data_IF_042225449032
#
_entry.id   IF_042225449032
#
_cell.length_a   1.000
_cell.length_b   1.000
_cell.length_c   1.000
_cell.angle_alpha   90.00
_cell.angle_beta   90.00
_cell.angle_gamma   90.00
#
_symmetry.space_group_name_H-M   'P 1'
#
loop_
_entity.id
_entity.type
_entity.pdbx_description
1 polymer ?
#
# COMPACT_ATOMS: atom_id res chain seq x y z
N UNK A 1 -0.57 3.53 29.32
CA UNK A 1 -1.17 3.01 28.33
C UNK A 1 -0.05 3.91 27.19
N UNK A 2 1.30 3.87 26.56
CA UNK A 2 2.14 4.68 25.72
C UNK A 2 0.92 4.32 24.68
N UNK A 3 1.02 5.73 23.96
CA UNK A 3 -0.10 5.89 22.25
C UNK A 3 1.49 5.90 21.63
N UNK A 4 1.36 4.74 20.87
CA UNK A 4 2.11 4.25 19.72
C UNK A 4 1.63 5.54 18.55
N UNK A 5 2.16 6.18 18.51
CA UNK A 5 2.10 7.28 16.97
C UNK A 5 2.15 6.27 15.56
N UNK A 6 1.07 6.31 14.81
CA UNK A 6 1.45 5.86 13.35
C UNK A 6 2.30 6.52 12.86
N UNK A 7 2.91 5.70 12.38
CA UNK A 7 4.45 5.79 11.48
C UNK A 7 3.73 6.44 10.49
N UNK A 8 4.77 7.74 9.53
CA UNK A 8 4.18 7.71 8.01
C UNK A 8 4.54 7.38 7.24
N UNK A 9 5.54 6.30 7.44
CA UNK A 9 6.11 5.73 6.40
C UNK A 9 6.79 4.05 7.41
N UNK A 10 6.68 2.96 7.07
CA UNK A 10 6.96 1.69 7.32
C UNK A 10 7.68 1.43 5.93
N UNK A 11 9.19 0.71 5.69
CA UNK A 11 9.57 -0.38 5.07
C UNK A 11 9.61 -1.62 5.17
N UNK A 12 9.00 -2.51 4.38
CA UNK A 12 8.66 -3.34 4.64
C UNK A 12 9.86 -4.36 4.14
N UNK A 13 10.83 -5.26 5.24
CA UNK A 13 11.92 -5.76 4.89
C UNK A 13 11.80 -7.41 5.25
N UNK A 14 10.76 -7.90 5.52
CA UNK A 14 10.05 -9.03 6.14
C UNK A 14 9.39 -9.68 4.92
N UNK A 15 10.29 -10.96 4.54
CA UNK A 15 8.82 -11.15 3.47
C UNK A 15 7.68 -11.82 4.15
N UNK A 16 7.59 -12.54 5.23
CA UNK A 16 6.48 -13.10 5.69
C UNK A 16 5.21 -11.68 5.50
N UNK A 17 5.79 -10.12 6.17
CA UNK A 17 4.51 -9.24 5.79
C UNK A 17 4.58 -9.01 4.40
N UNK A 18 5.67 -9.42 3.04
CA UNK A 18 4.75 -9.41 1.96
C UNK A 18 3.93 -10.42 1.71
N UNK A 19 3.97 -12.05 1.54
CA UNK A 19 3.26 -12.31 1.94
C UNK A 19 1.62 -12.42 2.28
N UNK A 20 1.49 -11.47 3.01
CA UNK A 20 0.42 -11.03 3.80
C UNK A 20 -0.10 -9.75 3.41
N UNK A 21 0.35 -9.40 2.98
CA UNK A 21 0.03 -7.70 1.92
C UNK A 21 -0.18 -8.77 0.72
N UNK A 22 0.11 -9.52 -0.34
CA UNK A 22 -0.08 -10.86 -1.54
C UNK A 22 -1.45 -10.81 -1.86
N UNK A 23 -2.40 -10.44 -0.80
CA UNK A 23 -4.03 -10.86 -0.30
C UNK A 23 -4.93 -9.18 -0.48
N UNK A 24 -5.41 -9.16 -1.83
CA UNK A 24 -5.84 -7.79 -2.48
C UNK A 24 -6.76 -7.20 -1.44
N UNK A 25 -7.56 -8.15 -0.59
CA UNK A 25 -8.41 -7.68 0.14
C UNK A 25 -7.56 -7.28 1.90
N UNK A 26 -6.76 -7.53 1.71
CA UNK A 26 -5.73 -6.96 3.06
C UNK A 26 -4.99 -5.82 2.83
N UNK A 27 -5.06 -5.47 1.26
CA UNK A 27 -4.01 -4.12 1.71
C UNK A 27 -5.82 -3.14 1.51
N UNK A 28 -6.89 -3.56 0.79
CA UNK A 28 -8.02 -2.68 1.12
C UNK A 28 -8.73 -2.49 2.81
N UNK A 29 -8.07 -3.33 3.57
CA UNK A 29 -8.21 -3.39 5.02
C UNK A 29 -7.39 -2.53 5.27
N UNK A 30 -5.97 -2.41 5.05
CA UNK A 30 -4.93 -1.45 5.67
C UNK A 30 -5.47 -0.21 4.98
N UNK A 31 -5.97 0.05 3.63
CA UNK A 31 -6.32 1.81 3.15
C UNK A 31 -7.46 2.00 4.20
N UNK A 32 -8.11 0.92 4.64
CA UNK A 32 -9.95 1.27 5.03
C UNK A 32 -9.30 1.66 6.79
N UNK A 33 -8.34 1.22 7.53
CA UNK A 33 -7.80 1.94 8.48
C UNK A 33 -6.70 2.24 8.81
N UNK A 34 -6.40 3.52 7.88
CA UNK A 34 -5.53 4.88 7.93
C UNK A 34 -6.26 5.23 9.32
N UNK A 35 -7.40 5.22 9.23
CA UNK A 35 -8.41 5.86 10.46
C UNK A 35 -8.71 4.62 11.51
N UNK A 36 -8.35 4.38 12.77
CA UNK A 36 -8.62 3.54 14.05
C UNK A 36 -10.12 2.98 13.51
N UNK A 37 -10.50 2.01 13.15
CA UNK A 37 -12.40 1.17 13.03
C UNK A 37 -11.88 -0.28 13.87
N UNK A 38 -13.42 -0.70 13.63
CA UNK A 38 -13.79 -2.28 14.12
C UNK A 38 -13.36 -2.55 13.17
N UNK A 39 -13.76 -4.09 12.76
CA UNK A 39 -13.92 -4.69 11.91
C UNK A 39 -15.23 -4.44 11.28
N UNK A 40 -16.17 -4.82 11.82
CA UNK A 40 -17.26 -4.28 11.53
C UNK A 40 -17.84 -3.57 10.82
N UNK A 41 -17.05 -1.80 10.82
CA UNK A 41 -16.84 -0.60 10.38
C UNK A 41 -15.84 -0.90 9.35
N UNK A 42 -14.91 -1.49 9.33
CA UNK A 42 -13.94 -1.93 8.26
C UNK A 42 -15.09 -2.83 6.94
N UNK A 43 -15.79 -3.84 7.27
CA UNK A 43 -16.50 -4.74 6.55
C UNK A 43 -17.35 -3.69 6.06
N UNK A 44 -18.57 -2.74 6.52
CA UNK A 44 -19.25 -1.82 5.84
C UNK A 44 -18.40 -0.73 4.94
N UNK A 45 -17.04 -0.38 5.66
CA UNK A 45 -16.49 0.80 4.07
C UNK A 45 -16.43 -0.12 3.31
N UNK A 46 -15.67 -1.59 2.95
CA UNK A 46 -15.11 -1.90 1.48
C UNK A 46 -16.11 -3.04 1.07
N UNK A 47 -17.39 -3.09 1.81
CA UNK A 47 -18.45 -4.01 0.77
C UNK A 47 -18.14 -5.76 1.37
N UNK A 48 -17.18 -6.05 2.14
CA UNK A 48 -17.31 -7.06 2.46
C UNK A 48 -17.72 -7.84 4.24
N UNK A 49 -17.93 -9.44 4.34
CA UNK A 49 -18.54 -9.72 4.94
C UNK A 49 -17.76 -9.71 6.64
N UNK A 50 -18.79 -9.08 7.76
CA UNK A 50 -17.30 -9.07 8.75
C UNK A 50 -16.45 -10.27 9.81
N UNK A 51 -17.35 -11.23 9.00
CA UNK A 51 -16.25 -12.42 9.94
C UNK A 51 -15.36 -12.68 8.65
N UNK A 52 -14.95 -12.33 7.59
CA UNK A 52 -13.78 -12.13 6.55
C UNK A 52 -12.96 -11.39 7.17
N UNK A 53 -13.66 -10.36 7.42
CA UNK A 53 -12.64 -8.85 7.51
C UNK A 53 -11.77 -9.33 8.75
N UNK A 54 -12.61 -10.01 9.75
CA UNK A 54 -11.63 -9.86 11.11
C UNK A 54 -10.82 -11.25 10.48
N UNK A 55 -11.22 -12.09 10.24
CA UNK A 55 -9.86 -13.32 9.79
C UNK A 55 -9.06 -12.51 9.02
N UNK A 56 -8.61 -11.72 8.18
CA UNK A 56 -7.69 -11.40 7.30
C UNK A 56 -7.19 -9.73 8.55
N UNK A 57 -8.30 -9.57 9.60
CA UNK A 57 -7.36 -8.19 10.37
C UNK A 57 -6.54 -9.43 11.25
N UNK A 58 -6.77 -10.70 11.66
CA UNK A 58 -6.00 -11.22 12.56
C UNK A 58 -4.47 -11.62 11.98
N UNK A 59 -4.36 -11.92 10.54
CA UNK A 59 -3.28 -12.05 9.50
C UNK A 59 -2.39 -11.12 9.39
N UNK A 60 -3.15 -9.49 9.27
CA UNK A 60 -2.73 -8.16 9.28
C UNK A 60 -2.07 -8.00 10.89
N UNK A 61 -2.20 -8.22 11.95
CA UNK A 61 -1.92 -8.27 13.16
C UNK A 61 -0.65 -9.34 13.50
N UNK A 62 -1.06 -10.12 13.33
CA UNK A 62 0.42 -11.50 13.24
C UNK A 62 1.26 -11.22 12.46
N UNK A 63 1.24 -10.44 11.23
CA UNK A 63 2.44 -10.06 10.43
C UNK A 63 2.83 -8.15 10.85
N UNK A 64 1.86 -7.96 11.92
CA UNK A 64 2.64 -6.34 12.92
C UNK A 64 2.28 -5.31 12.01
N UNK A 65 1.16 -5.88 10.91
CA UNK A 65 0.87 -4.35 9.90
C UNK A 65 -0.45 -3.90 10.30
N UNK A 66 -1.06 -4.17 11.63
CA UNK A 66 -2.16 -3.39 12.40
C UNK A 66 -2.08 -3.75 13.60
N UNK A 67 -2.30 -2.49 14.61
CA UNK A 67 -2.54 -2.92 15.94
C UNK A 67 -4.11 -2.80 16.41
N UNK A 68 -4.42 -3.44 17.33
CA UNK A 68 -5.47 -2.80 18.09
C UNK A 68 -5.22 -1.84 19.30
N UNK A 69 -5.78 -0.79 18.70
CA UNK A 69 -5.69 0.62 19.70
C UNK A 69 -6.97 1.01 20.76
N UNK A 70 -7.38 -0.16 20.48
CA UNK A 70 -8.62 0.20 22.15
C UNK A 70 -9.96 -0.87 21.82
N UNK A 71 -10.89 -0.57 22.48
CA UNK A 71 -11.74 -0.79 22.34
C UNK A 71 -13.25 0.15 22.22
N UNK A 72 -14.39 -0.42 21.60
CA UNK A 72 -15.62 0.50 21.56
C UNK A 72 -16.47 -1.04 21.86
N UNK A 73 -17.33 0.22 23.26
CA UNK A 73 -18.85 -0.65 23.28
C UNK A 73 -19.93 -0.39 22.34
N UNK A 74 -20.82 -1.21 21.48
CA UNK A 74 -21.55 -1.20 20.87
C UNK A 74 -22.77 -2.01 21.24
N UNK A 75 -23.93 -1.73 21.99
CA UNK A 75 -24.79 -2.59 22.97
C UNK A 75 -24.47 -2.96 24.05
N UNK A 76 -24.54 -4.82 23.91
CA UNK A 76 -23.94 -5.46 25.07
C UNK A 76 -22.67 -6.07 24.32
N UNK A 77 -21.65 -5.72 23.27
CA UNK A 77 -20.96 -6.11 22.72
C UNK A 77 -19.78 -5.36 23.19
N UNK A 78 -18.24 -5.82 22.85
CA UNK A 78 -17.29 -5.38 22.88
C UNK A 78 -16.41 -5.12 21.42
N UNK A 79 -16.06 -4.11 20.83
CA UNK A 79 -15.23 -4.15 19.70
C UNK A 79 -14.27 -3.97 19.80
N UNK A 80 -12.99 -4.86 19.24
CA UNK A 80 -11.80 -4.09 19.32
C UNK A 80 -11.33 -3.30 17.74
N UNK A 81 -10.65 -2.38 18.37
CA UNK A 81 -10.70 -1.15 17.16
C UNK A 81 -8.88 -1.19 16.65
N UNK A 82 -9.04 -1.16 15.62
CA UNK A 82 -7.61 -1.35 15.12
C UNK A 82 -6.95 -0.27 13.93
N UNK A 83 -5.62 -0.38 14.05
CA UNK A 83 -5.49 0.76 13.10
C UNK A 83 -4.11 0.42 12.43
N UNK A 84 -3.82 0.77 11.22
CA UNK A 84 -2.57 0.12 10.65
C UNK A 84 -1.06 0.98 11.48
N UNK A 85 -0.26 0.13 11.34
CA UNK A 85 0.86 1.08 12.15
C UNK A 85 1.65 2.08 11.31
N UNK A 86 1.44 1.95 9.58
CA UNK A 86 2.04 3.46 9.25
C UNK A 86 0.85 3.61 8.27
N UNK A 87 1.08 4.76 7.63
CA UNK A 87 0.49 5.66 6.55
C UNK A 87 0.75 5.19 5.41
N UNK A 88 1.89 4.60 4.93
CA UNK A 88 1.86 4.22 3.43
C UNK A 88 2.84 3.00 4.31
N UNK A 89 3.19 1.84 3.27
CA UNK A 89 4.42 0.57 3.27
C UNK A 89 5.09 0.79 2.06
N UNK A 90 6.56 0.96 2.17
CA UNK A 90 7.23 0.57 1.11
C UNK A 90 8.15 -0.86 1.11
N UNK A 91 7.57 -1.19 0.10
CA UNK A 91 8.71 -2.92 0.13
C UNK A 91 9.86 -2.51 -0.08
N UNK A 92 10.81 -2.89 0.70
CA UNK A 92 12.50 -2.75 0.35
C UNK A 92 12.78 -3.76 -0.99
N UNK A 93 13.68 -3.40 -1.81
CA UNK A 93 14.10 -4.02 -2.43
C UNK A 93 14.74 -5.24 -2.53
N UNK A 94 15.62 -5.21 -1.29
CA UNK A 94 16.49 -6.45 -0.75
C UNK A 94 15.59 -7.47 -0.58
N UNK A 95 14.26 -7.84 -0.06
CA UNK A 95 13.45 -8.59 0.45
C UNK A 95 12.59 -9.04 -1.13
N UNK A 96 12.42 -7.98 -2.04
CA UNK A 96 11.48 -7.94 -3.30
C UNK A 96 12.88 -9.07 -4.14
N UNK A 97 14.20 -8.97 -3.39
CA UNK A 97 15.12 -9.69 -4.72
C UNK A 97 15.67 -11.29 -3.85
N UNK A 98 15.75 -11.43 -2.72
CA UNK A 98 16.43 -11.95 -1.62
C UNK A 98 16.80 -13.28 -2.22
N UNK A 99 15.79 -13.85 -2.57
CA UNK A 99 15.85 -15.69 -3.17
C UNK A 99 15.04 -15.89 -4.04
N UNK A 100 15.59 -16.34 -5.22
CA UNK A 100 14.93 -16.32 -6.11
C UNK A 100 14.06 -17.60 -6.61
N UNK A 101 13.96 -18.51 -5.95
CA UNK A 101 13.32 -19.59 -5.79
C UNK A 101 11.99 -19.31 -5.66
N UNK A 102 12.08 -18.89 -4.16
CA UNK A 102 10.50 -18.57 -3.44
C UNK A 102 10.37 -17.36 -3.90
N UNK A 103 10.97 -16.59 -4.26
CA UNK A 103 10.16 -15.55 -4.83
C UNK A 103 9.86 -15.55 -6.39
N UNK A 104 10.16 -16.33 -7.04
CA UNK A 104 9.73 -16.66 -8.38
C UNK A 104 7.98 -17.47 -8.13
N UNK A 105 7.34 -17.81 -7.04
CA UNK A 105 5.94 -18.24 -7.42
C UNK A 105 5.45 -16.56 -6.77
N UNK A 106 5.86 -16.35 -5.46
CA UNK A 106 5.32 -15.18 -4.83
C UNK A 106 5.40 -13.63 -5.78
N UNK A 107 6.49 -13.66 -6.14
CA UNK A 107 6.57 -12.55 -7.68
C UNK A 107 5.65 -12.59 -8.52
N UNK A 108 4.85 -14.21 -9.04
CA UNK A 108 4.30 -13.94 -10.51
C UNK A 108 2.90 -13.88 -9.99
N UNK A 109 2.84 -14.24 -8.61
CA UNK A 109 0.95 -13.93 -8.15
C UNK A 109 0.25 -12.52 -7.53
N UNK A 110 1.80 -12.02 -6.40
CA UNK A 110 1.52 -10.82 -5.88
C UNK A 110 2.27 -9.78 -6.39
N UNK A 111 2.91 -9.55 -6.74
CA UNK A 111 3.37 -8.00 -7.38
C UNK A 111 3.40 -7.43 -8.17
N UNK A 112 2.48 -8.75 -9.40
CA UNK A 112 1.74 -8.09 -10.51
C UNK A 112 0.04 -7.65 -10.26
N UNK A 113 0.03 -8.79 -9.35
CA UNK A 113 -1.86 -8.70 -8.85
C UNK A 113 -1.65 -7.20 -8.23
N UNK A 114 -0.63 -6.36 -7.41
CA UNK A 114 -0.78 -5.25 -7.14
C UNK A 114 -0.58 -3.93 -7.87
N UNK A 115 0.23 -4.79 -8.96
CA UNK A 115 0.59 -3.55 -10.04
C UNK A 115 -0.76 -3.59 -10.32
N UNK A 116 -1.35 -4.52 -10.96
CA UNK A 116 -3.01 -4.41 -11.37
C UNK A 116 -3.83 -3.55 -10.86
N UNK A 117 -3.83 -3.66 -9.49
CA UNK A 117 -4.59 -3.21 -8.87
C UNK A 117 -4.40 -1.88 -8.70
N UNK A 118 -3.15 -1.41 -8.55
CA UNK A 118 -2.79 -0.05 -8.71
C UNK A 118 -2.94 0.91 -9.84
N UNK A 119 -2.66 0.02 -10.99
CA UNK A 119 -3.61 0.18 -12.37
C UNK A 119 -5.03 0.82 -12.53
N UNK A 120 -5.43 -0.21 -12.39
CA UNK A 120 -7.12 0.08 -12.01
C UNK A 120 -7.49 1.24 -11.36
N UNK A 121 -6.88 1.41 -10.12
CA UNK A 121 -7.28 2.02 -9.34
C UNK A 121 -6.93 3.83 -9.45
N UNK A 122 -5.54 3.77 -10.18
CA UNK A 122 -5.18 5.07 -10.73
C UNK A 122 -6.26 5.34 -12.07
N UNK A 123 -6.49 4.57 -12.79
CA UNK A 123 -7.70 5.13 -14.16
C UNK A 123 -8.78 5.56 -13.52
N UNK A 124 -9.24 4.63 -12.45
CA UNK A 124 -10.69 4.91 -11.78
C UNK A 124 -10.61 6.65 -11.00
N UNK A 125 -9.21 6.73 -10.56
CA UNK A 125 -9.40 7.86 -9.97
C UNK A 125 -9.27 9.11 -10.93
N UNK A 126 -8.53 9.03 -12.31
CA UNK A 126 -8.32 9.66 -13.00
C UNK A 126 -9.34 10.20 -13.63
N UNK A 127 -10.10 8.98 -14.31
CA UNK A 127 -11.54 9.62 -14.20
C UNK A 127 -12.46 10.52 -13.71
N UNK A 128 -12.42 10.40 -12.31
CA UNK A 128 -13.34 11.33 -11.58
C UNK A 128 -12.68 12.59 -11.33
N UNK A 129 -11.38 12.66 -11.86
CA UNK A 129 -10.58 14.23 -11.67
C UNK A 129 -11.16 14.46 -13.25
N UNK A 130 -10.96 13.86 -14.19
CA UNK A 130 -11.23 14.30 -15.44
C UNK A 130 -12.57 15.25 -15.46
N UNK A 131 -13.11 14.23 -14.93
CA UNK A 131 -15.12 14.54 -14.64
C UNK A 131 -14.91 15.60 -13.98
N UNK A 132 -14.37 16.22 -12.70
CA UNK A 132 -14.36 17.51 -11.83
C UNK A 132 -14.00 18.85 -12.78
N UNK A 133 -12.79 17.98 -13.46
CA UNK A 133 -11.96 19.66 -14.34
C UNK A 133 -13.07 19.94 -15.30
N UNK A 134 -13.87 18.80 -15.94
CA UNK A 134 -14.67 18.99 -17.15
C UNK A 134 -16.26 19.77 -17.26
N UNK A 135 -16.32 19.01 -15.82
CA UNK A 135 -17.91 19.87 -15.62
C UNK A 135 -18.34 20.35 -14.15
N UNK A 136 -17.30 20.37 -13.68
CA UNK A 136 -17.26 21.04 -11.93
C UNK A 136 -16.51 22.65 -12.58
N UNK A 137 -15.16 22.40 -13.65
CA UNK A 137 -14.46 24.02 -13.40
C UNK A 137 -13.51 23.32 -12.79
N UNK A 138 -12.94 22.78 -11.70
CA UNK A 138 -12.12 22.31 -10.80
C UNK A 138 -10.92 22.22 -11.21
N UNK A 139 -9.66 23.11 -11.14
CA UNK A 139 -8.32 23.13 -11.12
C UNK A 139 -7.60 21.99 -10.55
N UNK A 140 -7.39 20.55 -11.33
CA UNK A 140 -6.82 19.84 -10.44
C UNK A 140 -4.98 19.86 -10.75
N UNK A 141 -4.39 19.94 -9.87
CA UNK A 141 -2.96 19.99 -9.64
C UNK A 141 -2.12 18.46 -9.65
N UNK A 142 -2.09 18.38 -10.96
CA UNK A 142 -1.41 16.64 -10.83
C UNK A 142 0.01 17.08 -11.36
N UNK A 143 0.86 15.97 -10.98
CA UNK A 143 1.84 15.68 -11.68
C UNK A 143 1.86 14.13 -11.87
N UNK A 144 2.81 14.00 -13.60
CA UNK A 144 3.01 12.36 -14.07
C UNK A 144 4.36 12.20 -13.95
N UNK A 145 5.21 11.22 -14.12
CA UNK A 145 6.71 10.96 -14.75
C UNK A 145 6.43 9.68 -15.27
N UNK A 146 6.74 9.50 -16.52
CA UNK A 146 7.19 8.20 -17.11
C UNK A 146 8.41 8.61 -17.51
N UNK A 147 9.52 7.40 -16.97
CA UNK A 147 10.53 7.01 -18.06
C UNK A 147 11.11 5.78 -17.57
N UNK A 148 12.00 5.24 -19.33
CA UNK A 148 12.58 4.59 -18.89
C UNK A 148 13.82 4.34 -19.07
N UNK A 149 14.30 3.35 -17.90
CA UNK A 149 15.59 3.32 -17.24
C UNK A 149 16.38 2.05 -17.67
N UNK A 150 17.61 1.91 -18.54
CA UNK A 150 18.18 0.71 -18.53
C UNK A 150 19.00 0.38 -17.89
N UNK A 151 19.53 -0.54 -17.54
CA UNK A 151 20.49 -1.32 -16.32
C UNK A 151 21.36 -2.33 -17.16
N UNK A 152 22.95 -2.08 -17.00
CA UNK A 152 23.63 -2.68 -17.53
C UNK A 152 23.71 -4.29 -16.71
N UNK A 153 23.33 -4.33 -15.80
CA UNK A 153 23.68 -6.00 -14.64
C UNK A 153 22.18 -5.39 -13.71
N UNK A 154 21.95 -6.55 -12.80
CA UNK A 154 21.63 -6.80 -11.62
C UNK A 154 22.00 -6.40 -10.61
N UNK A 155 23.04 -5.87 -10.49
CA UNK A 155 23.53 -5.27 -9.66
C UNK A 155 23.68 -3.98 -9.58
N UNK A 156 23.40 -3.09 -10.83
CA UNK A 156 22.37 -1.73 -10.87
C UNK A 156 21.52 -1.20 -11.15
N UNK A 157 20.72 -2.79 -11.47
CA UNK A 157 19.38 -2.30 -11.13
C UNK A 157 18.92 -2.14 -9.58
N UNK A 158 19.73 -3.38 -8.57
CA UNK A 158 19.47 -3.42 -7.73
C UNK A 158 19.82 -2.07 -6.48
N UNK A 159 21.09 -1.41 -7.03
CA UNK A 159 21.51 0.24 -6.48
C UNK A 159 20.23 0.91 -6.57
N UNK A 160 19.85 0.87 -7.87
CA UNK A 160 18.38 2.51 -8.39
C UNK A 160 17.34 1.84 -7.73
N UNK A 161 17.14 0.78 -7.28
CA UNK A 161 15.95 0.51 -6.48
C UNK A 161 15.99 0.81 -5.05
N UNK A 162 17.08 0.61 -4.18
CA UNK A 162 17.86 1.02 -3.23
C UNK A 162 17.60 2.47 -2.92
N UNK A 163 18.14 3.09 -3.76
CA UNK A 163 17.91 4.49 -3.80
C UNK A 163 16.89 5.16 -3.98
N UNK A 164 15.93 4.81 -5.09
CA UNK A 164 14.55 4.94 -5.17
C UNK A 164 13.87 5.08 -4.02
N UNK A 165 13.91 3.65 -3.33
CA UNK A 165 12.88 3.62 -2.15
C UNK A 165 13.60 4.44 -1.03
N UNK A 166 14.83 5.13 -1.01
CA UNK A 166 15.23 5.83 -0.02
C UNK A 166 14.83 7.35 -0.22
N UNK A 167 14.64 7.96 -1.68
CA UNK A 167 14.60 8.70 -1.77
C UNK A 167 13.20 9.36 -1.65
N UNK A 168 12.16 8.31 -2.16
CA UNK A 168 10.93 8.03 -1.80
C UNK A 168 10.79 8.28 -0.69
N UNK A 169 11.37 7.69 0.40
CA UNK A 169 10.85 7.71 2.21
C UNK A 169 10.93 9.20 2.46
N UNK A 170 12.35 9.43 2.24
CA UNK A 170 12.73 10.87 2.57
C UNK A 170 11.75 11.99 2.24
N UNK A 171 10.91 11.66 1.36
CA UNK A 171 10.12 12.74 0.28
C UNK A 171 8.77 12.79 1.40
N UNK A 172 8.46 11.30 1.21
CA UNK A 172 7.02 11.03 2.08
C UNK A 172 7.36 11.27 3.72
N UNK A 173 8.17 11.00 4.04
CA UNK A 173 8.64 11.68 5.80
C UNK A 173 8.47 13.42 5.82
N UNK A 174 8.91 13.69 4.93
CA UNK A 174 9.07 15.20 4.61
C UNK A 174 7.63 16.07 4.72
N UNK A 175 6.89 15.93 3.42
CA UNK A 175 5.76 15.66 3.19
C UNK A 175 4.75 15.57 3.37
N UNK A 176 4.60 13.91 4.36
CA UNK A 176 3.39 13.39 4.83
C UNK A 176 2.77 13.66 6.11
N UNK A 177 2.52 15.54 6.16
CA UNK A 177 2.07 15.48 6.96
C UNK A 177 0.43 15.74 7.37
N UNK A 178 0.31 15.56 8.85
CA UNK A 178 -1.34 15.19 9.17
C UNK A 178 -2.39 16.38 8.86
N UNK A 179 -1.80 17.69 8.24
CA UNK A 179 -2.65 18.48 8.02
C UNK A 179 -2.50 19.32 6.86
N UNK A 180 -3.53 19.14 5.36
CA UNK A 180 -3.41 19.28 4.04
C UNK A 180 -4.12 18.67 3.63
N UNK A 181 -4.69 19.13 1.81
CA UNK A 181 -5.52 18.54 1.14
C UNK A 181 -4.43 17.21 1.12
N UNK A 182 -5.30 15.96 1.15
CA UNK A 182 -4.36 14.80 0.70
C UNK A 182 -4.05 14.35 -0.61
N UNK A 183 -3.08 14.38 -1.25
CA UNK A 183 -2.61 13.63 -2.70
C UNK A 183 -2.35 12.51 -2.28
N UNK A 184 -2.75 11.10 -4.10
CA UNK A 184 -2.45 10.46 -3.52
C UNK A 184 -1.17 10.21 -4.27
N UNK A 185 0.00 9.23 -3.95
CA UNK A 185 1.43 9.58 -5.13
C UNK A 185 1.34 7.81 -5.37
N UNK A 186 1.65 7.46 -6.70
CA UNK A 186 1.90 5.89 -6.97
C UNK A 186 2.85 6.43 -7.56
N UNK A 187 3.91 4.56 -7.14
CA UNK A 187 5.65 4.67 -7.57
C UNK A 187 5.61 3.28 -8.00
N UNK A 188 5.73 2.93 -9.35
CA UNK A 188 6.33 2.37 -9.82
C UNK A 188 6.91 1.12 -10.50
N UNK A 189 7.94 0.53 -10.56
CA UNK A 189 8.81 0.20 -11.69
C UNK A 189 8.86 -1.31 -11.82
N UNK A 190 8.63 -1.31 -13.21
CA UNK A 190 8.48 -2.92 -13.47
C UNK A 190 9.12 -3.28 -14.83
N UNK A 191 9.37 -4.29 -14.93
CA UNK A 191 9.90 -4.26 -16.63
C UNK A 191 8.66 -3.55 -17.68
N UNK A 192 10.11 -3.96 -18.95
CA UNK A 192 9.04 -2.73 -20.42
C UNK A 192 8.40 -4.07 -20.87
N UNK A 193 7.37 -4.53 -21.04
CA UNK A 193 6.67 -5.29 -21.53
C UNK A 193 6.92 -5.68 -23.13
N UNK A 194 7.23 -4.43 -24.10
CA UNK A 194 7.20 -4.32 -25.45
C UNK A 194 8.33 -4.65 -26.20
N UNK A 195 9.28 -5.22 -25.36
CA UNK A 195 10.47 -5.51 -25.98
C UNK A 195 10.78 -6.67 -25.65
N UNK A 196 10.00 -7.75 -25.61
CA UNK A 196 10.32 -9.11 -25.33
C UNK A 196 9.85 -10.06 -26.64
N UNK A 197 10.61 -9.30 -28.07
CA UNK A 197 9.93 -9.74 -29.45
C UNK A 197 11.49 -9.50 -30.39
N UNK A 198 12.05 -10.14 -29.66
CA UNK A 198 13.76 -10.28 -30.39
C UNK A 198 14.45 -11.45 -29.93
#
# INVERSE_FOLDING_TARGET
MSKTTQADVRVLDDPEALQVLGHPLRVQILDALREPASAATVARRIGQGRQKVNYHLKELEGAGLVEPVGERRVGNFVESVYRAVARSFLVSPEVAWSDPRRMETLRRQHSLQTLVHLGERLQSDAAVLVDRAAFDGEEIASASVAAEVRFADEAERSAFLKEYVTATRELLERYGKKKGEPYRVVLAAYPDVERRST
#
